data_IF_370361644647
#
_entry.id   IF_370361644647
#
_cell.length_a   1.000
_cell.length_b   1.000
_cell.length_c   1.000
_cell.angle_alpha   90.00
_cell.angle_beta   90.00
_cell.angle_gamma   90.00
#
_symmetry.space_group_name_H-M   'P 1'
#
loop_
_entity.id
_entity.type
_entity.pdbx_description
1 polymer ?
#
# COMPACT_ATOMS: atom_id res chain seq x y z
N UNK A 1 12.26 -1.59 -24.66
CA UNK A 1 12.04 -0.35 -23.40
C UNK A 1 10.32 -0.84 -22.43
N UNK A 2 10.74 -1.36 -21.40
CA UNK A 2 9.70 -1.99 -20.06
C UNK A 2 8.53 -1.36 -19.60
N UNK A 3 7.61 -1.86 -19.66
CA UNK A 3 6.18 -0.77 -19.68
C UNK A 3 5.07 -2.05 -18.90
N UNK A 4 4.80 -1.70 -17.75
CA UNK A 4 4.19 -2.47 -17.03
C UNK A 4 4.09 -2.01 -15.40
N UNK A 5 3.01 -3.21 -14.46
CA UNK A 5 4.04 -3.13 -12.98
C UNK A 5 4.51 -4.55 -12.73
N UNK A 6 5.74 -4.27 -11.81
CA UNK A 6 6.35 -5.45 -11.97
C UNK A 6 6.62 -5.74 -10.05
N UNK A 7 5.33 -6.88 -9.37
CA UNK A 7 5.72 -7.37 -7.97
C UNK A 7 7.17 -7.37 -7.53
N UNK A 8 7.61 -6.79 -7.25
CA UNK A 8 8.83 -6.59 -6.41
C UNK A 8 8.83 -7.42 -4.66
N UNK A 9 9.92 -7.99 -4.43
CA UNK A 9 10.08 -8.62 -3.37
C UNK A 9 11.42 -7.61 -2.58
N UNK A 10 10.76 -6.79 -1.68
CA UNK A 10 11.25 -6.00 -1.23
C UNK A 10 12.27 -6.89 0.34
N UNK A 11 13.54 -7.11 0.14
CA UNK A 11 14.47 -7.88 1.61
C UNK A 11 14.32 -6.53 2.54
N UNK A 12 14.98 -7.13 3.41
CA UNK A 12 14.81 -5.98 5.08
C UNK A 12 16.31 -5.54 4.88
N UNK A 13 16.69 -4.23 5.10
CA UNK A 13 17.80 -3.74 5.15
C UNK A 13 17.63 -2.89 4.19
N UNK A 14 16.76 -2.98 3.04
CA UNK A 14 16.33 -1.81 2.39
C UNK A 14 15.25 -1.37 1.88
N UNK A 15 15.60 0.40 1.63
CA UNK A 15 14.29 1.21 1.77
C UNK A 15 13.54 0.99 0.39
N UNK A 16 12.40 1.46 0.53
CA UNK A 16 11.56 1.18 -0.81
C UNK A 16 12.47 1.90 -1.98
N UNK A 17 12.96 3.01 -1.76
CA UNK A 17 13.35 4.05 -2.59
C UNK A 17 14.84 3.45 -3.10
N UNK A 18 15.45 2.69 -2.30
CA UNK A 18 16.84 2.04 -2.67
C UNK A 18 16.48 0.58 -3.80
N UNK A 19 15.33 0.12 -3.56
CA UNK A 19 14.57 -0.75 -4.36
C UNK A 19 14.26 -0.35 -5.82
N UNK A 20 14.18 1.34 -6.01
CA UNK A 20 13.53 1.71 -7.02
C UNK A 20 14.92 2.13 -7.96
N UNK A 21 15.81 2.99 -6.97
CA UNK A 21 17.30 3.59 -7.72
C UNK A 21 18.39 2.11 -8.31
N UNK A 22 18.34 0.84 -7.10
CA UNK A 22 18.72 -0.25 -8.07
C UNK A 22 18.07 -0.81 -9.32
N UNK A 23 16.48 -0.79 -9.14
CA UNK A 23 16.10 -1.69 -10.58
C UNK A 23 16.21 -0.26 -11.52
N UNK A 24 16.35 1.02 -11.33
CA UNK A 24 17.07 2.22 -12.67
C UNK A 24 17.99 1.97 -12.86
N UNK A 25 18.90 1.57 -12.41
CA UNK A 25 20.44 0.61 -13.15
C UNK A 25 20.42 -0.45 -13.53
N UNK A 26 19.40 -1.40 -13.46
CA UNK A 26 19.13 -2.98 -13.96
C UNK A 26 18.33 -2.62 -15.17
N UNK A 27 17.63 -1.53 -15.23
CA UNK A 27 16.47 -1.62 -16.55
C UNK A 27 16.79 -0.74 -17.44
N UNK A 28 18.26 0.39 -16.67
CA UNK A 28 18.49 1.62 -17.39
C UNK A 28 17.81 2.50 -18.17
N UNK A 29 16.61 2.85 -17.04
CA UNK A 29 15.41 3.40 -17.14
C UNK A 29 15.04 4.27 -16.41
N UNK A 30 14.73 6.00 -16.22
CA UNK A 30 14.78 6.60 -15.06
C UNK A 30 13.23 6.79 -14.49
N UNK A 31 12.44 5.83 -15.42
CA UNK A 31 10.72 6.10 -15.60
C UNK A 31 9.98 5.11 -14.52
N UNK A 32 10.58 4.90 -13.07
CA UNK A 32 10.45 4.00 -12.16
C UNK A 32 9.27 4.25 -11.03
N UNK A 33 8.22 4.28 -10.44
CA UNK A 33 7.93 4.39 -9.10
C UNK A 33 7.41 3.27 -8.57
N UNK A 34 7.58 3.20 -7.05
CA UNK A 34 6.54 2.48 -6.22
C UNK A 34 5.24 2.94 -5.91
N UNK A 35 4.54 1.93 -5.71
CA UNK A 35 3.30 2.00 -4.80
C UNK A 35 2.64 2.06 -3.84
N UNK A 36 3.73 2.47 -2.66
CA UNK A 36 3.92 2.50 -1.30
C UNK A 36 4.82 2.09 -0.97
N UNK A 37 5.21 3.01 0.35
CA UNK A 37 6.80 2.66 0.95
C UNK A 37 6.54 1.72 2.00
N UNK A 38 7.55 0.87 2.34
CA UNK A 38 7.60 -0.05 3.39
C UNK A 38 9.36 0.13 3.93
N UNK A 39 9.04 0.02 5.32
CA UNK A 39 9.95 0.31 6.00
C UNK A 39 11.37 -0.53 6.10
N UNK A 40 12.78 0.50 6.33
CA UNK A 40 13.44 -0.76 6.48
C UNK A 40 13.94 -1.88 6.56
N UNK A 41 13.49 -2.78 8.11
CA UNK A 41 13.13 -3.76 8.30
C UNK A 41 11.92 -4.16 8.09
N UNK A 42 10.91 -3.88 7.21
CA UNK A 42 9.42 -4.59 6.45
C UNK A 42 10.08 -5.42 5.49
N UNK A 43 9.88 -6.94 5.51
CA UNK A 43 9.90 -7.07 3.74
C UNK A 43 9.21 -7.46 3.11
N UNK A 44 8.53 -7.88 2.01
CA UNK A 44 7.05 -8.21 1.32
C UNK A 44 6.98 -7.33 0.35
N UNK A 45 5.88 -7.41 -0.58
CA UNK A 45 5.40 -7.33 -1.80
C UNK A 45 5.82 -5.92 -2.07
N UNK A 46 6.03 -5.16 -2.97
CA UNK A 46 6.30 -3.87 -3.16
C UNK A 46 6.46 -3.87 -5.20
N UNK A 47 5.06 -3.47 -5.04
CA UNK A 47 4.51 -3.39 -6.51
C UNK A 47 5.30 -1.83 -6.98
N UNK A 48 6.25 -2.40 -8.15
CA UNK A 48 6.15 -1.26 -8.74
C UNK A 48 6.12 -0.74 -10.39
N UNK A 49 5.97 0.55 -10.39
CA UNK A 49 5.44 0.85 -11.97
C UNK A 49 6.86 1.29 -13.02
N UNK A 50 6.88 0.88 -13.78
CA UNK A 50 7.82 0.77 -14.83
C UNK A 50 7.39 1.75 -16.04
N UNK A 51 7.35 2.72 -16.85
CA UNK A 51 7.99 3.32 -17.80
C UNK A 51 5.50 4.13 -17.91
N UNK A 52 4.89 3.75 -18.81
CA UNK A 52 3.82 4.48 -18.98
C UNK A 52 2.80 3.94 -17.50
N UNK A 53 3.10 2.92 -17.01
CA UNK A 53 2.47 2.23 -15.77
C UNK A 53 2.59 3.30 -14.39
N UNK A 54 3.49 4.05 -14.44
CA UNK A 54 3.77 5.36 -13.59
C UNK A 54 2.86 5.69 -13.54
N UNK A 55 1.93 6.25 -14.58
CA UNK A 55 0.83 6.81 -14.34
C UNK A 55 -0.57 6.34 -13.79
N UNK A 56 -0.19 5.32 -13.42
CA UNK A 56 -1.46 4.13 -12.88
C UNK A 56 -1.11 3.86 -11.45
N UNK A 57 -0.12 4.43 -11.03
CA UNK A 57 0.74 4.30 -9.44
C UNK A 57 -0.23 4.34 -8.44
N UNK A 58 -1.46 5.48 -8.78
CA UNK A 58 -2.20 6.19 -7.21
C UNK A 58 -3.26 4.83 -7.19
N UNK A 59 -3.41 4.41 -8.43
CA UNK A 59 -4.46 3.31 -8.44
C UNK A 59 -4.09 1.87 -7.82
N UNK A 60 -3.11 1.09 -8.47
CA UNK A 60 -2.69 0.35 -7.38
C UNK A 60 -2.41 0.53 -5.78
N UNK A 61 -1.90 1.57 -5.52
CA UNK A 61 -1.69 2.44 -4.61
C UNK A 61 -3.23 2.45 -3.49
N UNK A 62 -4.35 2.34 -4.45
CA UNK A 62 -5.37 2.34 -3.12
C UNK A 62 -6.17 1.32 -3.63
N UNK A 63 -5.86 -0.31 -3.65
CA UNK A 63 -6.14 -1.46 -4.25
C UNK A 63 -6.11 -2.34 -2.77
N UNK A 64 -5.71 -1.89 -1.75
CA UNK A 64 -5.74 -2.36 -0.59
C UNK A 64 -4.07 -3.43 -0.44
N UNK A 65 -3.99 -3.82 1.27
CA UNK A 65 -3.06 -4.47 1.44
C UNK A 65 -3.44 -5.64 2.43
N UNK A 66 -2.39 -6.43 2.42
CA UNK A 66 -2.45 -7.67 3.74
C UNK A 66 -0.78 -7.52 4.48
N UNK A 67 -0.84 -7.95 5.65
CA UNK A 67 0.09 -7.97 6.20
C UNK A 67 0.34 -9.24 7.15
N UNK A 68 1.10 -9.70 7.53
CA UNK A 68 1.44 -10.56 8.66
C UNK A 68 2.04 -10.07 9.60
N UNK A 69 1.82 -9.68 10.61
CA UNK A 69 2.72 -8.86 11.73
C UNK A 69 3.00 -9.49 13.18
N UNK A 70 4.18 -9.65 13.57
CA UNK A 70 4.18 -10.08 15.48
C UNK A 70 3.67 -8.94 16.10
N UNK A 71 2.98 -8.90 17.27
CA UNK A 71 2.68 -7.96 18.19
C UNK A 71 3.25 -8.52 19.21
N UNK A 72 4.07 -7.81 19.88
CA UNK A 72 4.76 -8.01 21.59
C UNK A 72 4.27 -7.13 22.38
N UNK A 73 3.35 -7.90 23.15
CA UNK A 73 2.69 -7.20 24.48
C UNK A 73 4.12 -6.88 25.60
N UNK A 74 4.07 -6.21 26.44
CA UNK A 74 4.81 -6.29 27.32
C UNK A 74 5.68 -5.01 27.82
N UNK A 75 5.95 -4.36 26.42
CA UNK A 75 7.16 -3.19 26.15
C UNK A 75 7.17 -2.34 24.89
N UNK A 76 7.07 -1.14 25.14
CA UNK A 76 6.71 -0.22 23.94
C UNK A 76 8.39 0.58 23.86
N UNK A 77 8.10 0.88 21.96
CA UNK A 77 9.29 1.28 21.75
C UNK A 77 9.11 3.08 20.79
N UNK A 78 10.04 3.66 21.21
CA UNK A 78 10.09 5.42 20.25
C UNK A 78 9.27 5.34 19.02
N UNK A 79 9.76 4.12 18.36
CA UNK A 79 9.41 3.67 16.81
C UNK A 79 8.11 2.88 16.74
N UNK A 80 7.72 2.47 17.97
CA UNK A 80 6.39 1.86 17.51
C UNK A 80 6.84 0.18 17.14
N UNK A 81 8.02 0.23 16.68
CA UNK A 81 8.44 -1.61 16.70
C UNK A 81 9.80 -1.81 17.20
N UNK A 82 10.27 -3.13 17.09
CA UNK A 82 11.57 -3.43 17.74
C UNK A 82 12.95 -2.61 17.70
N UNK A 83 13.31 -1.98 17.03
CA UNK A 83 14.36 -0.93 17.03
C UNK A 83 14.53 -0.05 17.26
N UNK A 84 13.24 0.80 17.99
CA UNK A 84 13.24 1.87 18.69
C UNK A 84 14.23 1.92 19.88
N UNK A 85 14.31 2.70 21.05
CA UNK A 85 14.72 2.89 22.48
C UNK A 85 13.34 2.13 23.02
N UNK A 86 13.59 1.34 24.44
CA UNK A 86 12.81 0.94 25.41
C UNK A 86 12.08 2.22 26.01
N UNK A 87 10.12 2.64 26.11
CA UNK A 87 9.89 3.71 26.65
C UNK A 87 9.07 2.91 28.04
N UNK A 88 8.49 2.26 27.65
CA UNK A 88 7.95 1.54 28.87
C UNK A 88 8.11 -0.61 28.88
N UNK A 89 8.10 -0.54 30.09
CA UNK A 89 7.94 -2.16 30.36
C UNK A 89 6.74 -2.38 31.42
N UNK A 90 5.91 -3.62 30.80
CA UNK A 90 5.09 -4.67 32.04
C UNK A 90 5.32 -5.71 31.74
N UNK A 91 5.53 -6.35 32.89
CA UNK A 91 5.68 -7.73 32.76
C UNK A 91 3.93 -8.34 32.01
N UNK A 92 4.11 -9.16 31.37
CA UNK A 92 2.71 -10.22 31.37
C UNK A 92 2.73 -11.36 31.41
N UNK A 93 1.74 -12.14 31.96
CA UNK A 93 1.83 -13.17 32.51
C UNK A 93 0.53 -14.19 31.89
N UNK A 94 0.58 -15.28 31.69
CA UNK A 94 -0.73 -16.22 30.79
C UNK A 94 -2.14 -15.95 31.74
N UNK A 95 -2.25 -15.48 32.82
CA UNK A 95 -3.19 -14.96 33.73
C UNK A 95 -3.94 -14.00 33.65
N UNK A 96 -3.24 -12.83 32.95
CA UNK A 96 -3.53 -11.66 32.43
C UNK A 96 -4.49 -11.83 31.49
N UNK A 97 -4.43 -12.54 30.41
CA UNK A 97 -5.49 -12.20 29.18
C UNK A 97 -5.52 -14.14 28.15
N UNK A 98 -6.41 -14.45 27.48
CA UNK A 98 -6.57 -15.46 26.47
C UNK A 98 -6.86 -15.26 25.46
N UNK A 99 -7.05 -16.62 24.50
CA UNK A 99 -6.89 -16.18 23.51
C UNK A 99 -8.76 -15.58 22.82
N UNK A 100 -9.31 -15.88 23.50
CA UNK A 100 -10.77 -15.23 23.20
C UNK A 100 -10.42 -14.07 23.22
N UNK A 101 -9.75 -13.43 24.73
CA UNK A 101 -9.91 -12.12 24.81
C UNK A 101 -9.09 -11.22 23.63
N UNK A 102 -8.11 -11.86 23.13
CA UNK A 102 -7.50 -11.36 22.31
C UNK A 102 -8.26 -11.41 20.77
N UNK A 103 -9.08 -12.23 20.43
CA UNK A 103 -9.81 -12.41 19.36
C UNK A 103 -10.94 -11.81 18.96
N UNK A 104 -11.88 -11.54 20.24
CA UNK A 104 -12.92 -10.73 20.50
C UNK A 104 -11.49 -9.09 20.69
N UNK A 105 -10.64 -8.86 20.72
CA UNK A 105 -10.32 -7.36 20.89
C UNK A 105 -10.18 -7.12 19.30
N UNK A 106 -9.29 -7.74 18.85
CA UNK A 106 -9.20 -7.74 17.53
C UNK A 106 -10.54 -7.40 16.66
N UNK A 107 -11.74 -8.12 16.69
CA UNK A 107 -12.86 -7.95 16.25
C UNK A 107 -12.69 -6.45 15.89
N UNK A 108 -12.77 -5.47 17.13
CA UNK A 108 -13.10 -4.39 17.56
C UNK A 108 -12.24 -3.28 16.54
N UNK A 109 -11.58 -4.08 15.61
CA UNK A 109 -10.61 -2.85 15.32
C UNK A 109 -11.11 -2.91 13.68
N UNK A 110 -11.96 -3.88 13.29
CA UNK A 110 -12.73 -4.13 12.23
C UNK A 110 -13.13 -2.55 11.97
N UNK A 111 -13.68 -2.22 10.51
CA UNK A 111 -14.14 -1.25 9.95
C UNK A 111 -13.51 0.15 9.94
N UNK A 112 -13.85 1.15 9.85
CA UNK A 112 -12.95 2.00 10.10
C UNK A 112 -12.67 3.09 11.69
N UNK A 113 -11.80 2.93 11.44
CA UNK A 113 -10.88 3.59 13.26
C UNK A 113 -10.01 4.56 12.82
N UNK A 114 -9.93 5.31 13.97
CA UNK A 114 -9.30 6.62 14.12
C UNK A 114 -7.14 6.00 14.29
N UNK A 115 -6.15 6.57 13.68
CA UNK A 115 -5.08 6.38 14.18
C UNK A 115 -4.43 7.51 14.31
N UNK A 116 -3.34 7.75 14.94
CA UNK A 116 -2.43 8.43 14.99
C UNK A 116 -0.83 8.50 14.42
N UNK A 117 -0.68 9.15 13.24
CA UNK A 117 0.80 8.15 12.39
C UNK A 117 1.64 8.36 13.63
N UNK A 118 2.80 7.13 13.54
CA UNK A 118 3.66 7.11 14.23
C UNK A 118 4.90 8.22 14.20
N UNK A 119 5.65 8.70 14.96
CA UNK A 119 6.68 10.06 14.25
C UNK A 119 7.95 9.73 13.40
N UNK A 120 8.32 8.24 13.55
CA UNK A 120 9.11 7.80 11.98
C UNK A 120 7.82 7.75 10.95
N UNK A 121 7.25 8.22 10.12
CA UNK A 121 6.64 8.11 9.21
C UNK A 121 6.92 9.27 8.37
N UNK A 122 6.13 9.17 7.09
CA UNK A 122 6.67 10.05 5.80
C UNK A 122 4.95 10.63 5.47
N UNK A 123 4.49 10.94 6.95
CA UNK A 123 3.29 12.22 6.95
C UNK A 123 3.61 13.17 7.06
N UNK A 124 3.38 14.56 5.90
CA UNK A 124 3.69 15.74 6.25
C UNK A 124 2.40 16.90 7.03
N UNK A 125 3.32 17.51 7.77
CA UNK A 125 2.73 18.43 8.74
C UNK A 125 3.64 19.65 8.75
N UNK A 126 2.94 20.83 8.44
CA UNK A 126 3.50 22.17 8.13
C UNK A 126 4.52 21.82 7.07
N UNK A 127 4.17 21.29 6.45
CA UNK A 127 5.20 20.81 4.96
C UNK A 127 6.41 19.94 5.11
N UNK A 128 6.75 19.60 6.45
CA UNK A 128 8.22 18.77 6.73
C UNK A 128 7.36 16.93 7.01
N UNK A 129 8.38 16.10 6.96
CA UNK A 129 7.58 15.26 7.02
C UNK A 129 7.98 14.75 8.53
N UNK A 130 6.96 13.82 9.32
CA UNK A 130 6.85 13.43 10.40
C UNK A 130 8.60 13.13 11.12
N UNK A 131 9.19 12.45 10.31
CA UNK A 131 10.44 11.33 10.70
C UNK A 131 11.39 12.66 10.52
N UNK A 132 11.49 13.69 9.74
CA UNK A 132 12.53 14.66 10.24
C UNK A 132 12.53 15.92 11.08
N UNK A 133 11.03 15.21 11.88
CA UNK A 133 10.64 16.21 13.33
C UNK A 133 11.48 15.00 14.37
N UNK A 134 11.12 13.87 14.08
CA UNK A 134 11.73 12.73 14.97
C UNK A 134 12.84 13.27 15.18
N UNK A 135 14.03 13.13 14.10
CA UNK A 135 15.22 13.25 13.90
C UNK A 135 16.55 14.40 14.26
N UNK A 136 15.53 15.34 14.69
CA UNK A 136 15.60 16.65 15.43
C UNK A 136 15.21 16.92 16.26
N UNK A 137 14.77 16.04 17.45
CA UNK A 137 13.67 15.90 18.26
C UNK A 137 12.40 16.87 18.60
N UNK A 138 12.31 17.69 17.31
CA UNK A 138 11.02 18.29 17.21
C UNK A 138 9.81 18.14 17.50
N UNK A 139 8.87 18.90 18.55
CA UNK A 139 7.63 18.11 18.88
C UNK A 139 6.64 18.72 17.78
N UNK A 140 5.52 17.97 17.82
CA UNK A 140 4.55 18.46 16.79
C UNK A 140 3.90 17.17 16.86
N UNK A 141 2.54 18.44 16.64
CA UNK A 141 0.80 17.46 16.62
C UNK A 141 0.85 16.36 15.35
N UNK A 142 0.74 15.59 15.87
CA UNK A 142 0.46 14.29 14.64
C UNK A 142 -1.69 14.50 14.72
N UNK A 143 -1.41 14.49 12.99
CA UNK A 143 -2.54 14.55 12.68
C UNK A 143 -3.46 13.17 12.71
N UNK A 144 -4.83 13.03 13.43
CA UNK A 144 -5.57 11.65 13.38
C UNK A 144 -5.79 11.70 11.96
N UNK A 145 -6.28 9.99 11.69
CA UNK A 145 -6.51 10.02 10.33
C UNK A 145 -7.65 8.76 10.72
N UNK A 146 -8.67 8.71 9.64
CA UNK A 146 -8.82 7.50 9.55
C UNK A 146 -8.79 6.38 8.56
N UNK A 147 -8.79 5.21 9.23
CA UNK A 147 -8.04 4.21 8.31
C UNK A 147 -9.46 2.94 8.09
N UNK A 148 -9.10 1.71 7.11
CA UNK A 148 -10.47 0.95 6.75
C UNK A 148 -9.24 -0.29 7.28
N UNK A 149 -9.60 -0.75 8.30
CA UNK A 149 -9.69 -2.39 8.53
C UNK A 149 -10.26 -3.03 7.77
N UNK A 150 -9.73 -4.44 6.45
CA UNK A 150 -11.29 -4.88 6.23
C UNK A 150 -11.30 -6.03 6.95
N UNK A 151 -10.16 -6.71 7.36
CA UNK A 151 -10.26 -8.09 7.76
C UNK A 151 -8.89 -8.04 8.70
N UNK A 152 -9.07 -8.66 10.44
CA UNK A 152 -7.76 -8.87 11.04
C UNK A 152 -8.36 -9.86 12.01
N UNK A 153 -7.57 -10.87 12.44
CA UNK A 153 -7.18 -11.81 12.99
C UNK A 153 -5.99 -12.70 13.67
N UNK A 154 -6.15 -13.06 14.77
CA UNK A 154 -4.77 -14.15 15.11
C UNK A 154 -4.74 -15.01 14.64
N UNK A 155 -3.13 -15.27 13.86
CA UNK A 155 -3.02 -16.70 13.23
C UNK A 155 -1.42 -17.81 13.82
N UNK A 156 -1.80 -17.37 15.34
CA UNK A 156 -0.90 -18.10 16.18
C UNK A 156 -1.18 -18.11 17.37
N UNK A 157 -0.49 -19.06 18.11
CA UNK A 157 -0.86 -19.56 19.17
C UNK A 157 -0.08 -18.26 20.31
N UNK A 158 -0.64 -18.23 21.58
CA UNK A 158 0.20 -17.07 22.22
C UNK A 158 1.62 -17.72 23.14
N UNK A 159 2.63 -16.47 22.51
CA UNK A 159 3.95 -17.35 23.24
C UNK A 159 4.76 -16.72 24.56
N UNK A 160 4.54 -16.81 25.44
CA UNK A 160 4.57 -15.79 26.70
C UNK A 160 6.29 -16.50 27.26
N UNK A 161 6.92 -15.26 26.65
CA UNK A 161 8.57 -15.78 27.07
C UNK A 161 8.93 -14.07 27.83
N UNK A 162 10.34 -14.61 28.92
CA UNK A 162 10.64 -13.29 29.14
C UNK A 162 9.77 -12.60 29.96
N UNK A 163 8.35 -12.32 30.01
CA UNK A 163 7.38 -11.23 30.85
C UNK A 163 6.95 -10.54 29.71
N UNK A 164 7.17 -10.99 28.61
CA UNK A 164 6.09 -10.62 27.08
C UNK A 164 5.80 -11.73 26.99
N UNK A 165 4.31 -10.92 25.85
CA UNK A 165 3.88 -11.54 24.99
C UNK A 165 3.78 -11.70 24.00
N UNK A 166 3.86 -12.79 22.94
CA UNK A 166 3.95 -12.74 21.45
C UNK A 166 3.10 -13.85 20.43
N UNK A 167 2.07 -12.77 19.56
CA UNK A 167 1.72 -13.59 18.67
C UNK A 167 1.14 -12.82 17.68
N UNK A 168 1.22 -13.63 16.46
CA UNK A 168 1.14 -13.33 14.99
C UNK A 168 -0.67 -13.07 14.70
N UNK A 169 -0.81 -11.93 13.53
CA UNK A 169 -1.79 -11.46 13.36
C UNK A 169 -1.39 -10.99 12.07
N UNK A 170 -2.96 -11.80 10.91
CA UNK A 170 -3.06 -10.65 9.58
C UNK A 170 -3.96 -10.05 9.73
N UNK A 171 -3.67 -8.84 9.15
CA UNK A 171 -3.99 -7.53 8.86
C UNK A 171 -4.62 -7.54 7.13
N UNK A 172 -5.83 -7.23 6.81
CA UNK A 172 -6.37 -6.77 5.47
C UNK A 172 -6.74 -4.93 5.68
N UNK A 173 -6.21 -4.12 4.96
CA UNK A 173 -6.41 -2.74 5.56
C UNK A 173 -6.62 -2.11 4.38
N UNK A 174 -7.05 -0.36 4.03
CA UNK A 174 -6.42 0.21 3.24
C UNK A 174 -5.18 1.08 3.19
N UNK A 175 -5.06 1.88 2.29
CA UNK A 175 -3.95 2.92 2.14
C UNK A 175 -3.95 3.86 3.33
N UNK A 176 -2.57 3.74 3.91
CA UNK A 176 -2.07 4.74 5.08
C UNK A 176 -2.81 4.43 6.47
N UNK A 177 -2.87 2.72 6.76
CA UNK A 177 -2.83 1.72 8.09
C UNK A 177 -1.48 1.69 8.39
N UNK A 178 -1.62 2.17 9.63
CA UNK A 178 0.38 1.79 9.99
C UNK A 178 -0.12 1.05 11.09
N UNK A 179 0.72 -0.32 11.23
CA UNK A 179 0.64 -1.90 11.30
C UNK A 179 1.31 -1.43 12.62
N UNK A 180 2.44 -0.70 13.09
CA UNK A 180 3.10 -0.14 14.07
C UNK A 180 2.01 0.40 15.42
N UNK A 181 1.84 1.03 14.82
CA UNK A 181 0.20 1.68 15.48
C UNK A 181 -0.59 0.77 16.06
N UNK A 182 -1.44 0.34 15.00
CA UNK A 182 -1.93 -1.33 15.17
C UNK A 182 -1.74 -2.07 16.48
N UNK A 183 -0.62 -2.38 16.52
CA UNK A 183 0.06 -3.28 17.66
C UNK A 183 0.23 -2.28 18.71
N UNK A 184 0.58 -1.36 18.80
CA UNK A 184 0.39 -0.34 19.86
C UNK A 184 -0.80 -0.71 20.22
N UNK A 185 -1.92 0.30 19.59
CA UNK A 185 -3.43 0.58 19.79
C UNK A 185 -3.98 -1.02 20.86
N UNK A 186 -3.57 -2.08 19.93
CA UNK A 186 -3.97 -3.55 20.74
C UNK A 186 -3.52 -3.36 22.03
N UNK A 187 -2.22 -2.93 22.63
CA UNK A 187 -1.63 -3.27 23.69
C UNK A 187 -2.62 -2.28 24.83
N UNK A 188 -2.63 -1.02 24.04
CA UNK A 188 -3.41 -0.04 24.89
C UNK A 188 -4.96 -0.79 25.39
N UNK A 189 -5.36 -1.54 24.57
CA UNK A 189 -6.57 -2.03 24.58
C UNK A 189 -6.56 -3.08 26.07
N UNK A 190 -5.32 -3.54 25.71
CA UNK A 190 -5.20 -4.71 26.69
C UNK A 190 -5.31 -4.05 28.07
N UNK A 191 -4.50 -2.82 28.53
CA UNK A 191 -3.51 -2.31 29.35
C UNK A 191 -2.15 -2.27 29.82
N UNK A 192 -1.41 -2.59 28.51
CA UNK A 192 -0.35 -3.11 28.23
C UNK A 192 0.55 -2.00 27.57
N UNK A 193 1.96 -1.92 27.53
CA UNK A 193 2.73 -1.26 26.65
C UNK A 193 3.14 -2.55 25.58
N UNK A 194 2.72 -1.90 24.28
CA UNK A 194 3.15 -3.18 23.20
C UNK A 194 4.05 -2.33 22.11
N UNK A 195 4.48 -3.21 20.73
CA UNK A 195 4.97 -2.95 20.20
C UNK A 195 5.04 -3.63 18.65
N UNK A 196 5.11 -3.58 17.06
CA UNK A 196 5.66 -4.79 16.06
C UNK A 196 6.75 -4.59 16.24
N UNK A 197 7.01 -6.48 16.69
CA UNK A 197 7.78 -7.57 16.59
C UNK A 197 9.00 -8.02 15.13
N UNK A 198 7.77 -8.00 14.56
CA UNK A 198 8.21 -8.49 12.79
C UNK A 198 6.59 -7.93 12.31
N UNK A 199 6.99 -7.97 10.67
CA UNK A 199 6.29 -7.05 10.01
C UNK A 199 6.54 -8.17 8.22
N UNK A 200 5.70 -8.31 7.59
CA UNK A 200 5.67 -8.93 6.41
C UNK A 200 4.31 -8.45 5.23
N UNK A 201 4.86 -7.36 4.32
CA UNK A 201 3.80 -7.18 3.16
C UNK A 201 2.99 -8.60 2.61
N UNK A 202 2.00 -9.26 2.89
CA UNK A 202 1.96 -10.75 1.49
C UNK A 202 1.10 -10.02 0.74
N UNK A 203 0.73 -8.87 0.96
CA UNK A 203 -0.17 -8.54 -0.51
C UNK A 203 -0.17 -6.97 -0.46
N UNK A 204 -0.27 -6.48 -1.97
CA UNK A 204 0.01 -4.67 -2.35
C UNK A 204 -0.52 -5.23 -3.54
N UNK A 205 -1.75 -3.82 -3.58
CA UNK A 205 -2.18 -3.73 -5.27
C UNK A 205 -3.15 -4.99 -5.98
N UNK A 206 -2.93 -5.92 -5.66
CA UNK A 206 -3.58 -7.32 -5.73
C UNK A 206 -2.57 -7.94 -6.14
N UNK A 207 -1.14 -7.81 -5.71
CA UNK A 207 0.02 -8.76 -6.21
C UNK A 207 0.27 -9.96 -4.57
N UNK A 208 0.51 -10.51 -4.41
CA UNK A 208 0.90 -11.72 -3.90
C UNK A 208 2.65 -11.76 -3.78
N UNK A 209 2.95 -12.74 -2.33
CA UNK A 209 4.12 -12.50 -2.34
C UNK A 209 5.10 -13.54 -3.46
N UNK A 210 3.89 -14.91 -3.93
CA UNK A 210 4.32 -15.68 -5.08
C UNK A 210 4.84 -14.96 -6.11
N UNK A 211 3.53 -14.15 -6.34
CA UNK A 211 4.36 -12.95 -8.07
C UNK A 211 5.49 -12.12 -7.63
N UNK A 212 6.12 -11.94 -6.54
CA UNK A 212 7.13 -10.82 -6.69
C UNK A 212 8.45 -11.71 -6.66
N UNK A 213 8.95 -10.68 -7.41
CA UNK A 213 10.78 -11.42 -7.85
C UNK A 213 11.72 -10.37 -6.99
N UNK A 214 12.81 -11.15 -6.61
CA UNK A 214 13.76 -9.93 -6.09
C UNK A 214 15.05 -9.57 -7.21
N UNK A 215 15.11 -8.64 -6.39
CA UNK A 215 16.43 -8.07 -7.69
C UNK A 215 17.05 -8.79 -8.12
N UNK A 216 17.80 -9.75 -7.76
CA UNK A 216 18.64 -10.55 -8.00
C UNK A 216 18.08 -11.41 -9.08
N UNK A 217 16.63 -12.14 -8.94
CA UNK A 217 15.15 -12.51 -9.89
C UNK A 217 15.35 -11.60 -11.25
N UNK A 218 15.25 -10.58 -10.85
CA UNK A 218 14.77 -9.43 -12.02
C UNK A 218 16.74 -9.34 -12.93
N UNK A 219 17.78 -8.81 -12.23
CA UNK A 219 18.77 -9.26 -13.04
C UNK A 219 18.82 -9.48 -13.88
N UNK A 220 18.62 -11.42 -13.53
CA UNK A 220 18.78 -12.19 -14.06
C UNK A 220 18.11 -12.35 -15.15
N UNK A 221 16.84 -12.06 -14.88
CA UNK A 221 15.57 -12.37 -16.40
C UNK A 221 15.95 -10.98 -17.38
N UNK A 222 16.07 -9.91 -16.67
CA UNK A 222 16.83 -8.42 -17.36
C UNK A 222 17.74 -9.50 -18.54
N UNK A 223 19.37 -9.79 -18.08
CA UNK A 223 20.00 -10.57 -19.09
C UNK A 223 19.84 -11.47 -19.98
N UNK A 224 18.73 -12.36 -19.87
CA UNK A 224 18.50 -13.17 -20.55
C UNK A 224 17.16 -12.65 -20.89
N UNK A 225 17.05 -11.35 -21.68
CA UNK A 225 15.90 -10.69 -22.42
C UNK A 225 14.20 -11.11 -21.90
N UNK A 226 14.09 -11.73 -20.79
CA UNK A 226 13.00 -12.47 -20.39
C UNK A 226 11.60 -11.40 -19.55
N UNK A 227 12.16 -10.69 -19.00
CA UNK A 227 11.79 -9.94 -18.30
C UNK A 227 10.38 -9.06 -18.41
N UNK A 228 10.20 -9.08 -19.17
CA UNK A 228 9.06 -8.79 -20.48
C UNK A 228 7.54 -9.33 -19.71
N UNK A 229 8.17 -10.61 -20.04
CA UNK A 229 6.94 -11.43 -19.54
C UNK A 229 6.31 -12.09 -18.26
N UNK A 230 7.36 -11.42 -17.26
CA UNK A 230 6.46 -11.15 -16.15
C UNK A 230 6.42 -9.64 -15.48
N UNK A 231 6.11 -8.88 -16.58
CA UNK A 231 5.36 -7.35 -16.19
C UNK A 231 4.41 -7.80 -16.47
N UNK A 232 3.08 -6.89 -15.51
CA UNK A 232 1.70 -7.18 -15.54
C UNK A 232 1.48 -5.55 -16.01
N UNK A 233 0.38 -5.57 -16.92
CA UNK A 233 -0.17 -4.72 -17.56
C UNK A 233 -0.56 -3.59 -16.98
N UNK A 234 -0.31 -2.02 -17.49
CA UNK A 234 -0.71 -1.09 -16.47
C UNK A 234 -2.50 -1.46 -16.56
N UNK A 235 -3.50 -1.92 -17.16
CA UNK A 235 -4.47 -2.18 -16.98
C UNK A 235 -5.17 -2.95 -15.61
N UNK A 236 -4.16 -3.36 -15.55
CA UNK A 236 -4.18 -4.44 -14.01
C UNK A 236 -4.14 -3.41 -12.92
N UNK A 237 -3.75 -2.40 -13.06
CA UNK A 237 -3.53 -1.34 -11.45
C UNK A 237 -5.30 -0.43 -11.92
N UNK A 238 -5.55 -0.61 -12.82
CA UNK A 238 -7.18 -0.13 -13.00
C UNK A 238 -8.53 -0.77 -12.86
N UNK A 239 -8.64 -2.17 -12.28
CA UNK A 239 -9.44 -3.22 -12.22
C UNK A 239 -10.19 -2.32 -11.30
N UNK A 240 -9.89 -1.99 -10.38
CA UNK A 240 -10.93 -1.48 -9.48
C UNK A 240 -11.98 -0.20 -9.64
N UNK A 241 -11.69 0.26 -11.60
CA UNK A 241 -12.75 1.48 -12.11
C UNK A 241 -13.77 0.42 -12.74
N UNK A 242 -14.87 1.25 -13.12
CA UNK A 242 -15.54 0.80 -13.80
C UNK A 242 -15.13 0.94 -15.45
N UNK A 243 -15.42 0.34 -16.40
CA UNK A 243 -14.51 0.88 -17.97
C UNK A 243 -15.85 0.81 -18.87
N UNK A 244 -15.55 1.47 -19.59
CA UNK A 244 -15.96 1.06 -21.30
C UNK A 244 -15.26 0.84 -22.52
N UNK A 245 -15.74 -0.35 -23.08
CA UNK A 245 -15.19 -0.43 -24.27
C UNK A 245 -15.44 0.44 -25.08
N UNK A 246 -14.53 1.01 -26.40
CA UNK A 246 -14.58 1.56 -27.02
C UNK A 246 -14.35 0.94 -28.38
N UNK A 247 -15.54 0.91 -29.48
CA UNK A 247 -15.29 0.14 -30.78
C UNK A 247 -14.66 1.36 -31.81
N UNK A 248 -15.67 2.87 -31.71
CA UNK A 248 -15.96 3.51 -32.75
C UNK A 248 -14.73 4.16 -32.26
N UNK A 249 -14.04 4.55 -34.24
CA UNK A 249 -13.03 4.91 -34.25
C UNK A 249 -12.59 6.37 -34.43
N UNK A 250 -13.34 7.06 -34.27
CA UNK A 250 -14.08 8.77 -34.48
C UNK A 250 -14.19 9.15 -32.86
N UNK A 251 -14.79 7.95 -31.45
CA UNK A 251 -14.86 8.51 -30.44
C UNK A 251 -13.24 8.54 -29.82
N UNK A 252 -12.60 6.76 -30.19
CA UNK A 252 -10.95 6.38 -29.84
C UNK A 252 -10.31 8.28 -30.23
N UNK A 253 -10.21 8.41 -31.08
CA UNK A 253 -9.41 9.61 -31.60
C UNK A 253 -9.63 10.79 -30.85
N UNK A 254 -11.37 11.25 -31.02
CA UNK A 254 -11.89 12.29 -29.38
C UNK A 254 -11.16 11.82 -28.06
N UNK A 255 -11.19 10.71 -27.20
CA UNK A 255 -10.78 10.74 -26.78
C UNK A 255 -9.02 10.60 -26.09
N UNK A 256 -8.31 9.97 -27.34
CA UNK A 256 -7.22 10.34 -27.25
C UNK A 256 -6.63 11.81 -27.50
N UNK A 257 -7.28 12.53 -28.10
CA UNK A 257 -7.26 14.02 -28.11
C UNK A 257 -7.71 14.80 -26.64
N UNK A 258 -8.33 14.05 -26.01
CA UNK A 258 -8.77 14.71 -24.32
C UNK A 258 -9.72 15.44 -24.37
N UNK A 259 -10.90 15.46 -25.66
CA UNK A 259 -11.96 16.06 -25.61
C UNK A 259 -12.53 15.99 -24.31
N UNK A 260 -13.55 16.59 -23.71
CA UNK A 260 -14.57 16.74 -23.09
C UNK A 260 -15.65 15.59 -24.13
N UNK A 261 -16.96 14.85 -22.86
CA UNK A 261 -17.80 14.42 -23.62
C UNK A 261 -18.95 14.85 -22.60
N UNK A 262 -20.65 14.66 -23.09
CA UNK A 262 -21.58 14.19 -22.64
C UNK A 262 -21.72 13.45 -21.66
N UNK A 263 -22.01 13.15 -20.49
CA UNK A 263 -22.39 11.60 -19.83
C UNK A 263 -23.37 10.89 -21.03
N UNK A 264 -24.07 11.47 -21.25
CA UNK A 264 -25.28 10.73 -22.54
C UNK A 264 -24.69 10.23 -23.38
N UNK A 265 -23.43 10.88 -23.89
CA UNK A 265 -22.91 9.90 -25.09
C UNK A 265 -21.79 8.33 -24.40
N UNK A 266 -22.43 8.10 -23.33
CA UNK A 266 -22.37 6.65 -23.33
C UNK A 266 -23.35 6.50 -21.91
N UNK A 267 -22.83 6.36 -20.83
CA UNK A 267 -23.49 5.60 -19.78
C UNK A 267 -24.21 6.85 -18.80
N UNK A 268 -25.27 7.56 -18.44
CA UNK A 268 -25.71 8.20 -17.44
C UNK A 268 -25.35 7.75 -15.83
N UNK A 269 -24.56 6.47 -15.68
CA UNK A 269 -24.18 5.90 -14.54
C UNK A 269 -22.93 6.37 -13.87
N UNK A 270 -22.48 7.18 -15.34
CA UNK A 270 -20.77 7.76 -14.38
C UNK A 270 -20.94 8.46 -13.07
N UNK A 271 -20.22 7.79 -12.35
CA UNK A 271 -20.74 9.07 -11.00
C UNK A 271 -19.34 9.62 -10.84
N UNK A 272 -18.42 9.06 -10.94
CA UNK A 272 -16.99 9.39 -10.27
C UNK A 272 -16.16 9.51 -11.36
N UNK A 273 -15.23 8.35 -11.80
CA UNK A 273 -14.25 8.10 -12.75
C UNK A 273 -14.27 7.19 -13.50
N UNK A 274 -14.19 6.88 -14.74
CA UNK A 274 -14.33 5.83 -16.05
C UNK A 274 -12.88 5.48 -16.79
N UNK A 275 -13.00 4.36 -17.22
CA UNK A 275 -11.38 4.30 -17.78
C UNK A 275 -12.31 3.90 -19.08
N UNK A 276 -11.85 4.41 -20.12
CA UNK A 276 -12.14 4.13 -21.59
C UNK A 276 -10.98 3.15 -22.39
N UNK A 277 -11.37 1.73 -22.78
CA UNK A 277 -10.77 1.03 -23.13
C UNK A 277 -11.09 0.24 -24.61
N UNK A 278 -10.00 0.58 -25.39
CA UNK A 278 -10.16 0.12 -26.82
C UNK A 278 -10.54 -1.80 -27.05
N UNK A 279 -11.37 -1.86 -27.63
CA UNK A 279 -12.52 -2.65 -27.61
C UNK A 279 -11.09 -4.19 -28.87
N UNK A 280 -10.60 -3.46 -29.37
CA UNK A 280 -9.95 -4.12 -30.15
C UNK A 280 -8.48 -5.00 -29.57
N UNK A 281 -7.75 -3.82 -28.76
CA UNK A 281 -6.53 -4.15 -28.07
C UNK A 281 -6.29 -4.37 -26.87
N UNK A 282 -7.32 -3.96 -26.33
CA UNK A 282 -7.96 -4.15 -24.85
C UNK A 282 -6.74 -3.24 -23.84
N UNK A 283 -6.48 -2.14 -24.77
CA UNK A 283 -5.32 -1.28 -23.89
C UNK A 283 -6.69 0.19 -23.48
N UNK A 284 -6.26 0.08 -22.64
CA UNK A 284 -6.52 1.52 -21.95
C UNK A 284 -5.90 2.89 -22.46
N UNK A 285 -7.03 3.26 -22.83
CA UNK A 285 -7.41 4.82 -23.82
C UNK A 285 -7.10 5.52 -22.93
N UNK A 286 -7.88 6.20 -21.87
CA UNK A 286 -7.73 7.58 -21.36
C UNK A 286 -8.72 6.78 -19.78
N UNK A 287 -8.67 7.55 -18.24
CA UNK A 287 -9.38 7.75 -17.39
C UNK A 287 -10.26 8.84 -17.12
N UNK A 288 -11.55 9.20 -17.52
CA UNK A 288 -12.23 10.03 -17.27
C UNK A 288 -12.81 10.53 -15.86
N UNK A 289 -13.12 11.65 -15.49
CA UNK A 289 -13.62 12.17 -14.34
C UNK A 289 -15.18 12.59 -14.52
N UNK A 290 -15.92 12.93 -13.81
CA UNK A 290 -16.95 13.89 -13.74
C UNK A 290 -16.44 15.47 -13.47
N UNK A 291 -16.62 16.14 -14.35
CA UNK A 291 -16.24 17.74 -14.18
C UNK A 291 -16.53 18.25 -12.99
N UNK A 292 -15.87 18.88 -12.17
CA UNK A 292 -16.05 19.06 -10.88
C UNK A 292 -17.28 20.52 -10.62
N UNK A 293 -17.64 20.93 -12.07
CA UNK A 293 -18.83 22.12 -11.94
C UNK A 293 -19.76 21.94 -13.07
N UNK A 294 -19.50 20.55 -13.83
CA UNK A 294 -20.81 20.57 -14.96
C UNK A 294 -20.60 18.95 -14.34
N UNK A 295 -21.97 18.47 -14.16
CA UNK A 295 -21.98 17.51 -13.40
C UNK A 295 -22.79 16.02 -14.39
N UNK A 296 -23.40 17.17 -15.67
CA UNK A 296 -23.65 16.42 -16.84
C UNK A 296 -22.48 16.20 -18.07
N UNK A 297 -21.17 16.22 -17.76
CA UNK A 297 -19.88 16.13 -18.32
C UNK A 297 -18.93 15.90 -17.86
N UNK A 298 -17.98 15.05 -18.94
CA UNK A 298 -16.85 14.23 -18.33
C UNK A 298 -15.50 14.87 -19.02
N UNK A 299 -14.50 14.99 -17.97
CA UNK A 299 -13.16 15.33 -19.04
C UNK A 299 -12.25 14.31 -18.66
N UNK A 300 -11.04 14.32 -19.01
CA UNK A 300 -9.80 13.55 -19.17
C UNK A 300 -9.27 14.11 -17.53
N UNK A 301 -8.56 12.74 -16.76
CA UNK A 301 -7.88 12.80 -15.93
C UNK A 301 -6.49 12.46 -16.46
N UNK A 302 -6.20 11.03 -17.55
CA UNK A 302 -5.34 10.69 -17.88
C UNK A 302 -5.64 9.97 -18.79
N UNK A 303 -4.78 10.50 -19.89
CA UNK A 303 -4.78 9.90 -21.48
C UNK A 303 -3.39 9.47 -22.26
N UNK A 304 -3.52 8.27 -22.32
CA UNK A 304 -2.50 7.01 -22.58
C UNK A 304 -2.22 6.91 -24.23
N UNK A 305 -1.16 7.59 -24.71
CA UNK A 305 -0.86 7.34 -26.12
C UNK A 305 0.63 6.92 -26.08
#
# INVERSE_FOLDING_TARGET
MYNGILPVYKERGLTSHDVVFKLRKILKTKKIGHTGTLDPEVAGVLPVCIGNATRVSDYVMDMGKAYEATVSIGRSTTTEDQTGDTLETKGVHSADFNKDDIDRLLESFKGIIEQIPPMYSSVKVNGKKLYEYARNNETVERPKRKVNIKDIGRISELDFKENECHFKIRVICGKGTYIRTLATDIGVKLGFPANMSKLTRIESGGFVLKDSLTLEQIKELHEQDSLQNKLFPLEYGLKGLPSIKIKDSHIKKRILNGQKFNKNEFDNKIKDQIVFIDDDSEKVLAIYMVHPTKESEIKPKKVFN
#
